data_IF_201329608293
#
_entry.id   IF_201329608293
#
_cell.length_a   1.000
_cell.length_b   1.000
_cell.length_c   1.000
_cell.angle_alpha   90.00
_cell.angle_beta   90.00
_cell.angle_gamma   90.00
#
_symmetry.space_group_name_H-M   'P 1'
#
loop_
_entity.id
_entity.type
_entity.pdbx_description
1 polymer ?
#
# COMPACT_ATOMS: atom_id res chain seq x y z
N UNK A 1 -5.86 12.25 11.05
CA UNK A 1 -4.87 13.13 11.33
C UNK A 1 -3.61 12.85 12.13
N UNK A 2 -3.57 11.12 12.56
CA UNK A 2 -2.19 10.17 12.42
C UNK A 2 -1.56 10.00 11.27
N UNK A 3 -1.71 10.25 9.95
CA UNK A 3 -1.28 9.80 8.77
C UNK A 3 -0.37 11.34 8.47
N UNK A 4 -0.94 12.57 8.51
CA UNK A 4 -0.36 13.69 8.55
C UNK A 4 1.47 14.07 9.20
N UNK A 5 1.06 13.87 10.25
CA UNK A 5 2.65 13.55 11.44
C UNK A 5 3.74 12.75 11.04
N UNK A 6 2.76 11.47 10.65
CA UNK A 6 3.68 10.35 10.46
C UNK A 6 4.13 10.68 8.77
N UNK A 7 3.84 10.79 7.99
CA UNK A 7 4.04 11.12 6.63
C UNK A 7 4.75 12.49 7.03
N UNK A 8 4.63 13.33 7.37
CA UNK A 8 5.68 14.33 7.65
C UNK A 8 7.33 14.10 8.70
N UNK A 9 6.95 13.55 9.73
CA UNK A 9 8.13 12.96 10.04
C UNK A 9 9.13 11.82 9.14
N UNK A 10 8.47 11.00 8.02
CA UNK A 10 9.00 10.11 7.19
C UNK A 10 9.64 11.07 6.02
N UNK A 11 8.96 12.31 5.76
CA UNK A 11 9.59 13.17 4.77
C UNK A 11 10.97 13.66 5.38
N UNK A 12 10.86 13.80 6.64
CA UNK A 12 12.87 14.76 7.20
C UNK A 12 13.66 13.37 7.25
N UNK A 13 13.26 12.38 7.03
CA UNK A 13 13.96 11.20 7.00
C UNK A 13 14.76 11.15 5.89
N UNK A 14 14.40 11.84 4.16
CA UNK A 14 15.02 11.33 3.22
C UNK A 14 16.71 11.68 3.19
N UNK A 15 16.95 12.92 3.89
CA UNK A 15 18.25 13.18 3.99
C UNK A 15 19.25 12.12 4.66
N UNK A 16 18.38 11.34 5.51
CA UNK A 16 19.47 10.10 6.00
C UNK A 16 19.15 9.27 5.48
N UNK A 17 18.33 8.97 4.83
CA UNK A 17 18.12 7.75 4.04
C UNK A 17 19.14 7.56 2.53
N UNK A 18 19.45 8.71 2.10
CA UNK A 18 20.03 9.24 1.33
C UNK A 18 21.70 8.88 1.89
N UNK A 19 21.88 9.41 3.01
CA UNK A 19 23.28 9.51 3.54
C UNK A 19 23.71 7.86 4.33
N UNK A 20 22.65 7.30 4.10
CA UNK A 20 23.23 5.65 4.84
C UNK A 20 22.39 4.69 3.39
N UNK A 21 22.57 5.16 2.19
CA UNK A 21 22.11 4.30 1.32
C UNK A 21 21.07 3.59 1.10
N UNK A 22 19.59 3.92 1.88
CA UNK A 22 18.67 3.41 1.89
C UNK A 22 17.59 4.24 1.08
N UNK A 23 17.57 4.94 0.06
CA UNK A 23 17.42 5.41 -0.70
C UNK A 23 15.87 4.53 -1.42
N UNK A 24 16.34 3.56 -1.66
CA UNK A 24 15.38 2.36 -2.43
C UNK A 24 13.92 2.04 -1.38
N UNK A 25 14.61 1.29 -0.11
CA UNK A 25 13.53 1.31 1.19
C UNK A 25 12.53 2.80 1.13
N UNK A 26 13.52 3.79 0.94
CA UNK A 26 12.66 5.26 1.64
C UNK A 26 11.81 5.34 0.22
N UNK A 27 12.08 5.13 -0.89
CA UNK A 27 11.41 5.17 -2.28
C UNK A 27 9.82 4.66 -2.31
N UNK A 28 10.15 3.26 -1.70
CA UNK A 28 9.22 2.32 -2.37
C UNK A 28 8.15 2.74 -0.71
N UNK A 29 8.88 3.28 -0.02
CA UNK A 29 7.85 3.89 1.40
C UNK A 29 6.45 4.79 1.44
N UNK A 30 7.62 5.92 0.44
CA UNK A 30 7.33 6.79 -0.51
C UNK A 30 6.06 6.74 -1.31
N UNK A 31 6.23 5.88 -2.13
CA UNK A 31 5.08 4.93 -2.98
C UNK A 31 3.90 4.53 -2.77
N UNK A 32 4.14 4.12 -1.79
CA UNK A 32 3.08 3.35 -0.39
C UNK A 32 2.38 4.31 -0.26
N UNK A 33 2.99 5.41 0.45
CA UNK A 33 1.92 7.04 1.10
C UNK A 33 1.31 7.34 0.13
N UNK A 34 1.67 7.74 -1.34
CA UNK A 34 1.50 7.92 -2.27
C UNK A 34 0.03 6.90 -3.17
N UNK A 35 0.25 5.68 -2.82
CA UNK A 35 -1.23 5.35 -3.12
C UNK A 35 -1.92 5.34 -2.24
N UNK A 36 -1.42 5.32 -1.06
CA UNK A 36 -2.62 5.85 0.21
C UNK A 36 -2.97 6.95 0.02
N UNK A 37 -2.49 8.06 -0.01
CA UNK A 37 -3.20 9.29 -0.69
C UNK A 37 -4.76 8.96 -0.80
N UNK A 38 -5.23 8.52 -1.92
CA UNK A 38 -6.69 8.66 -2.39
C UNK A 38 -7.43 7.64 -1.59
N UNK A 39 -7.03 6.84 -0.80
CA UNK A 39 -7.96 5.83 0.00
C UNK A 39 -8.55 6.78 1.71
N UNK A 40 -9.43 7.30 1.67
CA UNK A 40 -10.03 7.59 2.68
C UNK A 40 -9.68 7.31 3.94
N UNK A 41 -9.39 5.74 4.00
CA UNK A 41 -8.98 4.87 5.30
C UNK A 41 -8.05 3.52 4.55
N UNK A 42 -6.98 3.53 5.33
CA UNK A 42 -6.28 2.55 4.92
C UNK A 42 -7.12 1.09 5.45
N UNK A 43 -8.17 1.33 6.28
CA UNK A 43 -8.91 -0.20 6.28
C UNK A 43 -9.71 -0.34 5.66
N UNK A 44 -10.62 0.80 4.93
CA UNK A 44 -11.42 0.77 3.56
C UNK A 44 -10.61 -0.07 2.38
N UNK A 45 -9.59 0.12 2.16
CA UNK A 45 -8.35 -0.38 1.27
C UNK A 45 -8.15 -1.34 1.38
N UNK A 46 -7.65 -2.45 2.91
CA UNK A 46 -7.81 -3.54 3.30
C UNK A 46 -8.90 -4.21 3.26
N UNK A 47 -10.15 -3.51 3.66
CA UNK A 47 -11.90 -4.22 3.52
C UNK A 47 -11.95 -4.85 1.92
N UNK A 48 -11.43 -3.56 0.62
CA UNK A 48 -11.77 -3.77 -0.21
C UNK A 48 -10.94 -4.63 -1.77
N UNK A 49 -9.55 -4.63 -0.92
CA UNK A 49 -8.28 -5.44 -1.68
C UNK A 49 -8.46 -6.72 -1.08
N UNK A 50 -8.90 -7.51 0.02
CA UNK A 50 -9.26 -9.02 1.27
C UNK A 50 -10.61 -9.53 0.30
N UNK A 51 -11.23 -8.67 -0.05
CA UNK A 51 -12.73 -8.84 -0.81
C UNK A 51 -12.22 -9.41 -1.98
N UNK A 52 -11.64 -8.34 -2.64
CA UNK A 52 -11.45 -9.01 -4.35
C UNK A 52 -10.54 -10.32 -4.01
N UNK A 53 -9.28 -10.37 -3.51
CA UNK A 53 -8.40 -11.70 -3.12
C UNK A 53 -8.86 -12.44 -2.74
N UNK A 54 -10.22 -12.50 -2.22
CA UNK A 54 -11.06 -13.63 -1.53
C UNK A 54 -12.16 -14.65 -2.98
N UNK A 55 -12.44 -13.41 -3.33
CA UNK A 55 -13.25 -13.60 -4.61
C UNK A 55 -12.70 -14.18 -6.16
N UNK A 56 -11.33 -13.65 -6.00
CA UNK A 56 -10.63 -15.03 -6.85
C UNK A 56 -9.87 -16.45 -6.39
N UNK A 57 -9.66 -16.02 -5.30
CA UNK A 57 -9.49 -17.18 -4.30
C UNK A 57 -11.11 -18.88 -4.66
N UNK A 58 -11.89 -18.01 -4.53
CA UNK A 58 -13.02 -18.80 -4.37
C UNK A 58 -13.33 -19.28 -6.22
N UNK A 59 -12.77 -18.35 -6.77
CA UNK A 59 -12.97 -18.56 -8.49
C UNK A 59 -12.25 -19.48 -9.31
N UNK A 60 -10.75 -19.31 -8.75
CA UNK A 60 -9.59 -20.16 -8.94
C UNK A 60 -10.15 -21.86 -8.31
N UNK A 61 -10.81 -21.67 -7.45
CA UNK A 61 -11.05 -23.19 -6.35
C UNK A 61 -12.22 -23.89 -7.51
N UNK A 62 -12.82 -23.18 -8.30
CA UNK A 62 -13.69 -23.51 -8.51
C UNK A 62 -14.11 -24.01 -9.98
N UNK A 63 -12.93 -24.35 -10.52
CA UNK A 63 -12.47 -23.95 -11.96
C UNK A 63 -13.13 -22.42 -12.83
N UNK A 64 -13.40 -21.88 -12.71
CA UNK A 64 -13.77 -20.53 -12.95
C UNK A 64 -12.91 -20.24 -14.68
N UNK A 65 -13.76 -19.90 -15.46
CA UNK A 65 -13.05 -19.84 -16.61
C UNK A 65 -12.10 -18.43 -16.75
N UNK A 66 -12.43 -17.61 -16.29
CA UNK A 66 -11.71 -16.22 -15.98
C UNK A 66 -11.56 -15.65 -14.27
N UNK A 67 -10.54 -16.40 -13.63
CA UNK A 67 -10.61 -15.97 -12.32
C UNK A 67 -10.32 -14.37 -11.82
N UNK A 68 -8.98 -14.10 -12.73
CA UNK A 68 -8.37 -13.05 -12.21
C UNK A 68 -9.36 -11.99 -12.53
N UNK A 69 -10.37 -11.79 -13.74
CA UNK A 69 -11.22 -10.84 -13.72
C UNK A 69 -12.22 -10.07 -13.40
#
# INVERSE_FOLDING_TARGET
MRSLMMYAAFKMCKGAAHKYQFDLMYEFIQEGFVAMKPLKSAEQFIKTFSAVERDIIEKVHSDHPDPFR
#
